data_IF_922702226147
#
_entry.id   IF_922702226147
#
_cell.length_a   1.000
_cell.length_b   1.000
_cell.length_c   1.000
_cell.angle_alpha   90.00
_cell.angle_beta   90.00
_cell.angle_gamma   90.00
#
_symmetry.space_group_name_H-M   'P 1'
#
loop_
_entity.id
_entity.type
_entity.pdbx_description
1 polymer ?
#
# COMPACT_ATOMS: atom_id res chain seq x y z
N UNK A 1 -20.39 -19.51 -28.36
CA UNK A 1 -20.59 -21.30 -29.69
C UNK A 1 -20.32 -21.05 -30.74
N UNK A 2 -20.41 -19.98 -31.29
CA UNK A 2 -19.78 -19.79 -32.50
C UNK A 2 -17.97 -20.32 -32.86
N UNK A 3 -17.06 -19.54 -32.11
CA UNK A 3 -15.83 -20.01 -32.35
C UNK A 3 -15.96 -21.13 -32.45
N UNK A 4 -16.03 -22.09 -31.50
CA UNK A 4 -15.96 -23.45 -31.60
C UNK A 4 -16.34 -24.04 -32.83
N UNK A 5 -17.55 -23.57 -33.49
CA UNK A 5 -17.99 -23.91 -34.65
C UNK A 5 -16.70 -23.95 -35.98
N UNK A 6 -16.27 -22.37 -35.83
CA UNK A 6 -15.79 -21.59 -36.87
C UNK A 6 -14.10 -22.75 -36.80
N UNK A 7 -13.36 -22.91 -35.70
CA UNK A 7 -12.27 -23.29 -35.39
C UNK A 7 -12.17 -24.86 -36.08
N UNK A 8 -13.50 -25.43 -35.88
CA UNK A 8 -13.58 -26.91 -36.21
C UNK A 8 -13.53 -27.03 -37.50
N UNK A 9 -14.02 -25.91 -37.93
CA UNK A 9 -14.54 -25.73 -39.60
C UNK A 9 -13.15 -25.59 -40.18
N UNK A 10 -12.41 -24.62 -39.78
CA UNK A 10 -10.80 -24.50 -40.37
C UNK A 10 -9.84 -25.71 -40.24
N UNK A 11 -9.90 -26.20 -39.32
CA UNK A 11 -9.43 -27.64 -39.24
C UNK A 11 -9.92 -28.78 -40.13
N UNK A 12 -10.92 -28.95 -40.39
CA UNK A 12 -11.39 -29.91 -41.39
C UNK A 12 -10.93 -28.82 -43.04
N UNK A 13 -11.43 -27.95 -43.19
CA UNK A 13 -10.93 -26.91 -44.15
C UNK A 13 -9.10 -26.76 -44.67
N UNK A 14 -8.39 -26.75 -43.90
CA UNK A 14 -7.34 -26.74 -43.86
C UNK A 14 -6.15 -28.00 -43.84
N UNK A 15 -7.16 -29.24 -42.94
CA UNK A 15 -6.28 -30.52 -42.55
C UNK A 15 -6.12 -31.19 -44.13
N UNK A 16 -7.16 -31.28 -44.84
CA UNK A 16 -7.54 -32.10 -45.81
C UNK A 16 -6.36 -31.58 -47.12
N UNK A 17 -6.52 -30.21 -47.05
CA UNK A 17 -5.36 -29.96 -48.61
C UNK A 17 -4.49 -29.60 -48.36
N UNK A 18 -3.62 -29.98 -46.99
CA UNK A 18 -2.30 -29.56 -46.45
C UNK A 18 -2.00 -31.11 -46.60
N UNK A 19 -2.18 -32.38 -45.87
CA UNK A 19 -2.38 -33.61 -46.36
C UNK A 19 -2.33 -34.38 -48.07
N UNK A 20 -3.30 -33.52 -48.42
CA UNK A 20 -3.18 -34.11 -49.90
C UNK A 20 -1.55 -33.90 -50.48
N UNK A 21 -1.83 -32.30 -50.49
CA UNK A 21 -0.48 -31.48 -51.55
C UNK A 21 1.32 -32.64 -50.61
N UNK A 22 1.25 -32.80 -49.31
CA UNK A 22 1.70 -33.55 -49.11
C UNK A 22 2.07 -35.05 -49.30
N UNK A 23 0.86 -35.57 -49.72
CA UNK A 23 1.02 -36.63 -49.97
C UNK A 23 1.00 -36.93 -51.91
N UNK A 24 1.18 -35.71 -52.44
CA UNK A 24 1.36 -35.62 -53.91
C UNK A 24 3.09 -35.15 -54.24
N UNK A 25 3.72 -34.45 -52.73
CA UNK A 25 5.13 -34.30 -52.69
C UNK A 25 5.92 -35.22 -52.25
N UNK A 26 5.68 -36.27 -51.74
CA UNK A 26 5.96 -37.62 -51.58
C UNK A 26 6.19 -38.82 -52.92
N UNK A 27 5.22 -38.39 -54.13
CA UNK A 27 5.65 -39.11 -54.83
C UNK A 27 6.75 -38.23 -55.88
N UNK A 28 6.67 -37.44 -55.90
CA UNK A 28 7.79 -36.81 -57.08
C UNK A 28 9.03 -36.64 -56.00
N UNK A 29 9.44 -36.73 -54.59
CA UNK A 29 10.55 -36.36 -54.28
C UNK A 29 10.74 -37.19 -52.92
N UNK A 30 11.62 -38.09 -53.52
CA UNK A 30 11.78 -39.44 -52.62
C UNK A 30 12.84 -38.98 -51.34
N UNK A 31 13.56 -38.15 -51.39
CA UNK A 31 14.31 -37.11 -49.97
C UNK A 31 13.11 -37.30 -49.06
N UNK A 32 12.25 -36.50 -49.92
CA UNK A 32 10.78 -35.92 -48.58
C UNK A 32 9.79 -37.00 -48.48
N UNK A 33 10.02 -37.97 -48.99
CA UNK A 33 9.23 -39.30 -48.32
C UNK A 33 9.87 -40.00 -47.94
N UNK A 34 11.18 -40.22 -47.71
CA UNK A 34 12.52 -40.21 -46.23
C UNK A 34 12.27 -39.55 -45.12
N UNK A 35 12.20 -38.36 -45.29
CA UNK A 35 11.55 -37.85 -44.37
C UNK A 35 10.61 -38.07 -43.86
N UNK A 36 9.46 -37.60 -44.18
CA UNK A 36 8.07 -38.08 -43.52
C UNK A 36 7.90 -40.06 -43.18
N UNK A 37 8.96 -40.66 -43.28
CA UNK A 37 9.05 -41.94 -43.02
C UNK A 37 9.71 -41.49 -41.60
N UNK A 38 11.30 -40.97 -42.25
CA UNK A 38 11.86 -40.59 -41.02
C UNK A 38 10.87 -40.12 -39.38
N UNK A 39 10.08 -38.92 -39.35
CA UNK A 39 9.28 -38.46 -38.81
C UNK A 39 7.97 -39.36 -38.44
N UNK A 40 7.71 -40.27 -39.30
CA UNK A 40 6.56 -40.97 -38.64
C UNK A 40 6.94 -42.27 -37.57
N UNK A 41 8.42 -42.80 -38.04
CA UNK A 41 8.76 -43.78 -37.25
C UNK A 41 9.37 -43.21 -35.48
N UNK A 42 9.57 -41.62 -35.85
CA UNK A 42 10.31 -40.75 -34.71
C UNK A 42 8.90 -40.63 -34.09
N UNK A 43 7.99 -40.24 -34.50
CA UNK A 43 6.76 -39.60 -33.66
C UNK A 43 6.00 -41.12 -33.02
N UNK A 44 6.52 -42.53 -33.67
CA UNK A 44 5.69 -43.71 -33.02
C UNK A 44 6.67 -44.20 -31.96
N UNK A 45 8.13 -44.15 -32.16
CA UNK A 45 9.07 -44.10 -30.95
C UNK A 45 8.61 -43.52 -30.29
N UNK A 46 8.48 -42.34 -30.14
CA UNK A 46 8.30 -41.17 -28.82
C UNK A 46 6.66 -41.60 -28.35
N UNK A 47 5.84 -42.04 -29.27
CA UNK A 47 4.66 -42.83 -28.18
C UNK A 47 4.93 -43.79 -27.90
N UNK A 48 5.74 -44.69 -28.14
CA UNK A 48 5.97 -45.86 -27.16
C UNK A 48 7.21 -45.93 -26.59
N UNK A 49 7.75 -44.98 -26.18
CA UNK A 49 8.49 -44.48 -25.27
C UNK A 49 8.10 -43.94 -24.14
N UNK A 50 6.78 -43.41 -24.25
CA UNK A 50 6.04 -42.72 -23.59
C UNK A 50 5.07 -43.22 -22.52
N UNK A 51 4.59 -44.42 -23.54
CA UNK A 51 3.65 -45.23 -22.90
C UNK A 51 4.15 -46.21 -22.52
N UNK A 52 5.99 -46.56 -22.36
CA UNK A 52 6.83 -47.85 -21.74
C UNK A 52 7.12 -47.20 -19.95
N UNK A 53 7.12 -45.61 -20.39
CA UNK A 53 7.69 -44.57 -19.29
C UNK A 53 6.31 -44.67 -18.16
N UNK A 54 4.83 -43.89 -18.75
CA UNK A 54 4.06 -44.25 -17.68
C UNK A 54 3.72 -44.99 -17.87
N UNK A 55 3.14 -46.00 -18.62
CA UNK A 55 2.39 -47.37 -18.07
C UNK A 55 2.66 -48.24 -17.88
N UNK A 56 4.19 -48.07 -17.61
CA UNK A 56 4.84 -49.62 -17.41
C UNK A 56 5.17 -51.18 -18.41
N UNK A 57 4.24 -50.75 -19.39
CA UNK A 57 4.49 -51.95 -20.48
C UNK A 57 6.00 -52.24 -20.54
N UNK A 58 5.99 -53.73 -20.76
CA UNK A 58 6.95 -54.15 -21.22
C UNK A 58 7.52 -54.15 -23.02
N UNK A 59 8.77 -54.15 -23.16
CA UNK A 59 9.38 -53.59 -24.14
C UNK A 59 9.23 -54.62 -25.29
N UNK A 60 7.85 -54.10 -25.82
CA UNK A 60 7.25 -55.33 -27.35
C UNK A 60 8.13 -54.64 -28.68
N UNK A 61 8.24 -55.27 -29.12
CA UNK A 61 9.33 -55.32 -30.55
C UNK A 61 8.33 -54.29 -31.65
N UNK A 62 8.76 -53.30 -31.56
CA UNK A 62 8.49 -52.15 -32.21
C UNK A 62 8.88 -52.79 -34.61
N UNK A 63 7.45 -53.01 -34.38
CA UNK A 63 7.61 -53.53 -36.19
C UNK A 63 7.53 -52.23 -36.97
N UNK A 64 8.32 -51.92 -37.89
CA UNK A 64 8.40 -50.44 -38.66
C UNK A 64 7.08 -50.31 -39.23
N UNK A 65 6.10 -49.71 -39.55
CA UNK A 65 5.39 -49.28 -40.58
C UNK A 65 6.04 -49.53 -41.49
N UNK A 66 4.81 -50.25 -42.99
CA UNK A 66 4.92 -50.07 -43.88
C UNK A 66 5.04 -48.94 -45.03
N UNK A 67 6.07 -49.03 -45.73
CA UNK A 67 6.30 -47.13 -46.31
C UNK A 67 4.99 -46.72 -46.58
N UNK A 68 4.18 -46.90 -47.51
CA UNK A 68 2.39 -46.32 -47.46
C UNK A 68 2.28 -45.81 -46.12
N UNK A 69 2.25 -46.73 -45.65
CA UNK A 69 1.18 -46.29 -43.78
C UNK A 69 2.03 -45.19 -43.51
N UNK A 70 3.39 -45.15 -43.26
CA UNK A 70 4.65 -44.53 -42.95
C UNK A 70 4.60 -43.16 -43.47
N UNK A 71 4.09 -43.01 -44.89
CA UNK A 71 4.13 -41.73 -45.54
C UNK A 71 3.00 -40.86 -44.90
N UNK A 72 1.85 -42.01 -44.93
CA UNK A 72 0.25 -41.30 -44.54
C UNK A 72 0.39 -40.63 -42.91
N UNK A 73 0.93 -41.80 -42.39
CA UNK A 73 0.77 -41.35 -40.90
C UNK A 73 2.07 -39.70 -40.56
N UNK A 74 3.01 -39.69 -41.30
CA UNK A 74 3.78 -38.70 -41.73
C UNK A 74 3.44 -37.45 -42.13
N UNK A 75 2.10 -37.57 -43.30
CA UNK A 75 1.91 -36.40 -44.09
C UNK A 75 0.84 -36.11 -42.68
N UNK A 76 -0.13 -36.74 -42.21
CA UNK A 76 -0.94 -36.48 -41.32
C UNK A 76 -0.07 -35.51 -40.16
N UNK A 77 0.89 -35.82 -39.31
CA UNK A 77 1.46 -35.43 -38.28
C UNK A 77 2.38 -33.53 -38.70
N UNK A 78 2.85 -33.87 -40.08
CA UNK A 78 3.15 -32.13 -40.80
C UNK A 78 1.84 -31.16 -41.18
N UNK A 79 1.17 -32.01 -41.31
CA UNK A 79 -0.12 -30.98 -41.31
C UNK A 79 -0.93 -30.55 -40.41
N UNK A 80 -1.17 -31.16 -38.95
CA UNK A 80 -1.56 -30.65 -37.98
C UNK A 80 -0.80 -30.47 -36.99
N UNK A 81 0.63 -30.44 -37.29
CA UNK A 81 1.87 -29.38 -36.44
C UNK A 81 1.52 -28.11 -37.73
N UNK A 82 2.09 -28.00 -38.61
CA UNK A 82 1.68 -27.09 -39.26
C UNK A 82 0.58 -25.76 -38.71
N UNK A 83 -0.59 -26.46 -38.91
CA UNK A 83 -1.62 -26.01 -37.89
C UNK A 83 -1.51 -25.18 -36.71
N UNK A 84 -1.16 -25.70 -36.25
CA UNK A 84 -0.91 -25.61 -34.27
C UNK A 84 -0.17 -24.37 -34.53
N UNK A 85 1.41 -24.70 -35.30
CA UNK A 85 2.35 -23.77 -35.42
C UNK A 85 1.86 -22.11 -36.00
N UNK A 86 0.57 -22.25 -36.45
CA UNK A 86 0.41 -21.45 -37.06
C UNK A 86 -0.95 -20.69 -36.80
N UNK A 87 -1.64 -21.64 -35.50
CA UNK A 87 -2.39 -20.81 -34.70
C UNK A 87 -1.44 -20.39 -33.44
N UNK A 88 -0.62 -21.23 -32.82
CA UNK A 88 0.27 -20.77 -31.28
C UNK A 88 0.92 -19.34 -31.95
N UNK A 89 1.50 -18.84 -33.11
CA UNK A 89 2.12 -18.06 -33.78
C UNK A 89 1.06 -16.71 -34.25
N UNK A 90 -0.53 -17.29 -34.20
CA UNK A 90 -1.05 -15.80 -34.35
C UNK A 90 -1.61 -15.54 -32.56
N UNK A 91 -1.67 -16.22 -31.97
CA UNK A 91 -2.06 -16.11 -30.43
C UNK A 91 -0.79 -15.60 -30.00
N UNK A 92 0.55 -15.70 -30.00
CA UNK A 92 1.77 -15.20 -29.60
C UNK A 92 1.90 -13.68 -30.19
N UNK A 93 1.86 -13.74 -31.45
CA UNK A 93 1.96 -12.03 -32.34
C UNK A 93 0.73 -10.98 -31.96
N UNK A 94 -0.62 -11.69 -31.87
CA UNK A 94 -1.60 -10.84 -30.83
C UNK A 94 -0.83 -10.70 -29.00
N UNK A 95 -0.48 -11.71 -28.63
CA UNK A 95 0.18 -11.44 -27.46
C UNK A 95 0.88 -10.48 -27.16
N UNK A 96 2.17 -10.51 -28.30
CA UNK A 96 3.55 -9.07 -28.20
C UNK A 96 2.92 -8.24 -28.66
N UNK A 97 1.42 -8.19 -29.71
CA UNK A 97 1.17 -6.83 -30.36
C UNK A 97 0.59 -6.03 -28.75
N UNK A 98 -0.64 -7.08 -28.02
CA UNK A 98 -1.61 -6.80 -27.10
C UNK A 98 -0.93 -6.09 -25.52
N UNK A 99 0.09 -6.64 -25.33
CA UNK A 99 1.31 -6.42 -24.06
C UNK A 99 1.24 -4.90 -24.62
N UNK A 100 2.09 -4.03 -26.13
CA UNK A 100 1.91 -3.04 -25.89
C UNK A 100 0.98 -2.03 -25.71
N UNK A 101 -0.48 -2.79 -25.78
CA UNK A 101 -1.94 -1.89 -25.04
C UNK A 101 -1.91 -2.04 -23.71
N UNK A 102 -1.43 -3.21 -23.13
CA UNK A 102 -1.76 -3.51 -21.77
C UNK A 102 -0.34 -2.84 -21.24
N UNK A 103 0.06 -2.07 -21.27
CA UNK A 103 1.43 -1.33 -20.52
C UNK A 103 0.76 0.32 -20.26
N UNK A 104 -0.34 0.54 -20.83
CA UNK A 104 -1.25 1.68 -20.69
C UNK A 104 -1.71 1.45 -19.48
N UNK A 105 -2.24 0.15 -19.28
CA UNK A 105 -3.54 0.05 -17.97
C UNK A 105 -2.48 -0.42 -16.79
N UNK A 106 -1.45 -0.57 -16.78
CA UNK A 106 -0.38 -1.09 -15.58
C UNK A 106 0.25 0.15 -15.08
N UNK A 107 0.58 1.15 -15.97
CA UNK A 107 0.97 2.42 -15.91
C UNK A 107 0.29 3.17 -15.15
N UNK A 108 -1.11 3.10 -15.12
CA UNK A 108 -1.96 3.59 -14.43
C UNK A 108 -2.47 3.28 -13.51
N UNK A 109 -2.25 2.05 -13.23
CA UNK A 109 -2.63 1.27 -11.98
C UNK A 109 -1.25 1.56 -10.93
N UNK A 110 -0.42 1.67 -11.31
CA UNK A 110 0.52 1.94 -10.58
C UNK A 110 0.88 3.29 -10.27
N UNK A 111 0.17 3.78 -10.91
CA UNK A 111 0.12 6.02 -10.86
C UNK A 111 -0.69 6.02 -9.89
N UNK A 112 -2.28 4.96 -9.73
CA UNK A 112 -3.17 5.45 -8.52
C UNK A 112 -2.70 4.51 -7.32
N UNK A 113 -1.66 3.73 -7.48
CA UNK A 113 -1.11 3.04 -6.17
C UNK A 113 -0.08 4.10 -5.46
N UNK A 114 1.04 4.72 -6.46
CA UNK A 114 2.04 6.25 -5.86
C UNK A 114 1.03 7.09 -5.20
N UNK A 115 0.12 7.43 -5.90
CA UNK A 115 -0.85 8.46 -5.24
C UNK A 115 -1.31 8.64 -4.22
N UNK A 116 -2.13 6.85 -3.83
CA UNK A 116 -2.56 7.04 -2.32
C UNK A 116 -1.62 6.50 -1.51
N UNK A 117 -0.28 6.35 -1.82
CA UNK A 117 0.61 5.96 -0.71
C UNK A 117 1.25 7.23 -0.49
N UNK A 118 0.96 8.35 -1.53
CA UNK A 118 1.13 9.97 -0.94
C UNK A 118 0.26 10.25 -0.03
N UNK A 119 -1.32 10.03 -0.38
CA UNK A 119 -2.07 10.55 0.87
C UNK A 119 -1.76 10.35 2.38
N UNK A 120 -1.24 8.96 2.04
CA UNK A 120 -1.06 8.15 3.48
C UNK A 120 -0.26 8.18 4.20
N UNK A 121 1.29 8.79 3.26
CA UNK A 121 2.04 9.86 3.94
C UNK A 121 1.98 11.29 4.42
N UNK A 122 0.97 11.64 3.49
CA UNK A 122 0.32 13.08 3.97
C UNK A 122 -0.59 12.89 5.09
N UNK A 123 -1.10 11.65 5.73
CA UNK A 123 -1.77 11.63 6.79
C UNK A 123 -0.95 11.83 8.53
N UNK A 124 0.36 10.66 7.65
CA UNK A 124 1.08 10.26 9.08
C UNK A 124 1.58 11.37 9.65
N UNK A 125 2.32 12.41 8.17
CA UNK A 125 3.13 13.51 8.17
C UNK A 125 2.01 14.45 9.57
N UNK A 126 0.61 14.52 9.01
CA UNK A 126 -0.39 15.49 9.89
C UNK A 126 -0.86 15.17 11.36
N UNK A 127 -0.75 13.87 11.67
CA UNK A 127 -0.95 13.16 12.86
C UNK A 127 0.33 13.31 14.00
N UNK A 128 1.39 13.54 13.21
CA UNK A 128 2.74 13.28 13.96
C UNK A 128 3.01 15.02 14.13
N UNK A 129 2.33 16.14 13.03
CA UNK A 129 2.71 18.03 13.97
C UNK A 129 1.38 17.48 14.80
N UNK A 130 0.25 17.30 14.84
CA UNK A 130 -0.60 17.50 15.76
C UNK A 130 -0.49 16.69 16.95
N UNK A 131 0.23 15.55 17.03
CA UNK A 131 1.06 14.94 18.06
C UNK A 131 2.21 15.71 19.06
N UNK A 132 2.71 16.24 18.44
CA UNK A 132 4.07 17.55 18.57
C UNK A 132 3.27 18.28 19.51
N UNK A 133 2.25 19.01 18.76
CA UNK A 133 1.16 20.17 19.44
C UNK A 133 0.76 19.77 20.52
N UNK A 134 0.24 18.97 20.22
CA UNK A 134 -0.80 17.99 21.91
C UNK A 134 0.46 18.24 22.82
N UNK A 135 1.66 17.31 22.27
CA UNK A 135 2.69 17.15 23.70
C UNK A 135 3.38 18.55 23.86
N UNK A 136 3.63 19.54 23.28
CA UNK A 136 3.26 21.11 23.73
C UNK A 136 2.75 21.54 24.44
N UNK A 137 1.78 21.31 24.49
CA UNK A 137 0.65 22.07 25.12
C UNK A 137 0.43 20.98 26.59
N UNK A 138 0.63 19.85 26.23
CA UNK A 138 0.63 19.15 27.68
C UNK A 138 1.59 19.34 28.40
N UNK A 139 3.15 19.57 28.01
CA UNK A 139 3.94 20.50 28.71
C UNK A 139 4.12 21.97 29.68
N UNK A 140 3.44 22.58 28.55
CA UNK A 140 2.67 23.94 29.27
C UNK A 140 1.41 23.73 30.35
N UNK A 141 0.72 22.77 30.36
CA UNK A 141 -0.02 22.65 31.41
C UNK A 141 0.35 21.47 32.41
N UNK A 142 1.23 20.97 32.38
CA UNK A 142 2.15 20.31 33.61
C UNK A 142 3.18 21.39 34.30
N UNK A 143 3.59 22.32 33.45
CA UNK A 143 4.43 23.31 34.11
C UNK A 143 3.27 24.44 35.16
N UNK A 144 2.52 24.84 34.50
CA UNK A 144 1.43 25.39 35.27
C UNK A 144 0.73 24.89 36.62
N UNK A 145 0.62 23.87 36.22
CA UNK A 145 0.27 22.48 38.08
C UNK A 145 1.32 22.63 38.65
N UNK A 146 2.86 22.54 38.49
CA UNK A 146 3.95 22.54 39.35
C UNK A 146 3.99 23.98 39.77
N UNK A 147 3.68 24.94 39.05
CA UNK A 147 3.67 26.56 39.81
C UNK A 147 2.63 26.32 40.37
N UNK A 148 1.31 26.04 40.18
CA UNK A 148 0.30 26.00 41.28
C UNK A 148 0.95 25.51 42.46
N UNK A 149 1.37 24.05 42.37
CA UNK A 149 2.08 23.20 43.70
C UNK A 149 2.49 24.14 44.67
N UNK A 150 3.48 24.82 43.97
CA UNK A 150 4.55 25.47 44.40
C UNK A 150 3.78 26.74 45.20
N UNK A 151 2.72 27.36 44.87
CA UNK A 151 1.72 28.32 45.16
C UNK A 151 1.14 28.17 46.39
N UNK A 152 0.45 27.10 46.44
CA UNK A 152 0.12 26.41 47.89
C UNK A 152 0.84 25.65 48.57
N UNK A 153 2.04 25.19 48.68
CA UNK A 153 3.06 25.37 49.49
C UNK A 153 3.50 26.31 49.97
N UNK A 154 3.62 27.37 49.57
CA UNK A 154 3.94 28.60 50.02
C UNK A 154 2.92 29.42 51.26
N UNK A 155 1.73 28.87 50.26
CA UNK A 155 0.53 30.00 51.29
C UNK A 155 0.56 28.47 52.35
N UNK A 156 0.67 27.35 52.52
CA UNK A 156 1.12 26.45 53.19
C UNK A 156 1.89 26.45 55.01
N UNK A 157 3.23 27.28 53.98
CA UNK A 157 4.27 27.62 54.74
C UNK A 157 3.51 28.74 55.63
N UNK A 158 2.87 29.84 54.57
CA UNK A 158 2.64 31.55 55.02
C UNK A 158 1.78 31.24 56.45
N UNK A 159 0.65 30.15 56.12
CA UNK A 159 -0.59 29.78 57.10
C UNK A 159 -0.29 29.10 57.81
N UNK A 160 1.07 28.57 58.58
CA UNK A 160 1.61 28.13 59.67
C UNK A 160 2.43 28.57 60.59
N UNK A 161 3.12 29.80 59.63
CA UNK A 161 4.11 30.83 60.13
C UNK A 161 2.93 31.91 61.10
N UNK A 162 1.86 31.95 60.89
CA UNK A 162 0.70 32.62 61.19
C UNK A 162 -0.06 31.75 62.61
N UNK A 163 -0.01 30.74 62.74
CA UNK A 163 -0.83 29.63 63.41
C UNK A 163 0.56 29.01 64.41
N UNK A 164 0.79 30.58 65.40
CA UNK A 164 1.68 30.56 66.48
C UNK A 164 0.97 31.16 67.24
N UNK A 165 0.05 29.69 68.41
CA UNK A 165 -0.85 30.78 70.01
C UNK A 165 0.13 31.30 70.39
N UNK A 166 -0.45 32.51 70.66
CA UNK A 166 -0.04 33.48 71.78
C UNK A 166 0.73 32.88 73.22
N UNK A 167 1.47 31.95 73.37
CA UNK A 167 2.02 31.75 75.25
C UNK A 167 2.05 33.49 75.09
N UNK A 168 1.33 33.13 76.59
CA UNK A 168 1.26 34.63 77.08
C UNK A 168 2.32 34.70 77.73
N UNK A 169 3.70 35.81 77.26
CA UNK A 169 4.70 35.84 77.68
C UNK A 169 4.43 37.02 78.96
N UNK A 170 4.84 36.73 80.15
CA UNK A 170 4.60 37.25 81.64
C UNK A 170 5.59 38.80 81.28
N UNK A 171 5.15 39.59 80.77
CA UNK A 171 5.64 40.96 80.53
C UNK A 171 4.43 41.93 82.15
N UNK A 172 5.73 42.48 82.87
CA UNK A 172 5.44 42.82 84.46
C UNK A 172 4.86 44.15 84.36
N UNK A 173 4.56 44.92 83.21
CA UNK A 173 4.03 45.96 83.53
C UNK A 173 2.49 45.96 82.53
N UNK A 174 2.01 45.00 82.36
CA UNK A 174 0.23 44.68 81.56
C UNK A 174 -0.78 45.23 82.39
N UNK A 175 -0.55 45.57 84.20
CA UNK A 175 -1.61 46.43 84.56
C UNK A 175 -1.68 48.09 84.37
N UNK A 176 -0.77 48.22 84.15
CA UNK A 176 -0.80 49.80 83.76
C UNK A 176 -1.36 50.61 82.44
N UNK A 177 -1.91 50.15 82.02
CA UNK A 177 -3.27 50.86 80.75
C UNK A 177 -2.17 51.25 79.87
N UNK A 178 -1.17 51.27 79.67
CA UNK A 178 0.27 51.89 78.70
C UNK A 178 -0.18 50.86 77.10
N UNK A 179 -0.29 51.30 76.58
CA UNK A 179 -0.63 50.02 75.73
C UNK A 179 0.93 49.36 74.81
N UNK A 180 0.47 48.37 74.45
CA UNK A 180 1.65 47.56 73.49
C UNK A 180 1.84 48.07 72.12
N UNK A 181 2.95 49.30 71.93
CA UNK A 181 2.99 50.05 70.80
C UNK A 181 4.18 49.16 70.04
N UNK A 182 3.15 48.05 69.26
CA UNK A 182 4.12 47.50 67.91
C UNK A 182 3.65 46.49 67.42
N UNK A 183 2.63 46.96 66.76
CA UNK A 183 1.80 46.41 65.40
C UNK A 183 2.18 46.84 64.70
N UNK A 184 3.74 46.62 64.33
CA UNK A 184 4.31 47.39 62.59
C UNK A 184 5.22 46.27 62.80
N UNK A 185 5.50 44.68 61.91
CA UNK A 185 4.88 44.94 60.39
C UNK A 185 4.56 43.40 60.12
N UNK A 186 3.45 43.88 59.28
CA UNK A 186 3.69 42.93 57.79
C UNK A 186 3.78 43.50 56.28
N UNK A 187 4.41 44.83 56.79
CA UNK A 187 4.37 45.33 55.58
C UNK A 187 5.67 45.26 54.60
N UNK A 188 6.61 44.85 55.31
CA UNK A 188 8.07 45.27 54.69
C UNK A 188 8.30 43.64 53.79
N UNK A 189 7.97 43.17 54.24
CA UNK A 189 7.71 40.81 53.77
C UNK A 189 7.06 40.78 52.34
N UNK A 190 5.96 41.76 52.58
CA UNK A 190 5.04 41.91 51.44
C UNK A 190 5.58 42.20 50.60
N UNK A 191 6.34 43.64 50.30
CA UNK A 191 7.07 44.27 49.01
C UNK A 191 8.52 43.45 48.59
N UNK A 192 9.14 42.57 49.52
CA UNK A 192 10.28 41.82 49.15
C UNK A 192 9.60 40.43 48.05
N UNK A 193 8.28 39.79 48.84
CA UNK A 193 7.74 38.93 47.86
C UNK A 193 7.04 39.11 46.78
N UNK A 194 6.26 40.65 46.41
CA UNK A 194 5.96 41.01 45.49
C UNK A 194 7.19 41.59 44.21
N UNK A 195 8.45 41.72 44.90
CA UNK A 195 9.40 41.77 44.14
C UNK A 195 10.10 40.87 43.53
N UNK A 196 9.93 39.59 44.30
CA UNK A 196 10.35 38.34 43.54
C UNK A 196 9.43 37.52 42.95
N UNK A 197 8.24 37.68 42.76
CA UNK A 197 6.39 37.77 42.27
C UNK A 197 7.09 38.48 40.65
N UNK A 198 7.23 39.47 40.44
CA UNK A 198 7.75 40.41 39.62
C UNK A 198 8.78 40.40 38.91
N UNK A 199 9.98 39.07 39.55
CA UNK A 199 11.07 38.60 38.45
C UNK A 199 10.70 37.38 38.12
N UNK A 200 9.62 36.71 38.84
CA UNK A 200 9.19 35.42 38.06
C UNK A 200 8.63 35.45 36.95
N UNK A 201 7.56 36.58 36.88
CA UNK A 201 6.54 36.94 36.41
C UNK A 201 7.65 37.52 34.51
N UNK A 202 8.81 38.40 34.48
CA UNK A 202 9.48 38.80 33.61
C UNK A 202 10.21 37.62 32.94
N UNK A 203 10.18 35.80 34.07
CA UNK A 203 11.08 35.15 33.36
C UNK A 203 9.83 34.30 32.48
N UNK A 204 9.04 34.10 32.48
CA UNK A 204 7.82 33.35 31.84
C UNK A 204 7.79 34.18 30.40
N UNK A 205 8.24 33.35 29.25
CA UNK A 205 7.80 33.98 27.81
C UNK A 205 7.04 33.93 27.47
N UNK A 206 6.31 35.22 27.00
CA UNK A 206 5.12 36.16 26.36
C UNK A 206 4.79 34.87 25.86
N UNK A 207 3.15 34.40 25.71
CA UNK A 207 2.04 33.94 24.86
C UNK A 207 2.06 34.51 24.02
N UNK A 208 2.75 34.03 22.91
CA UNK A 208 2.21 34.39 21.39
C UNK A 208 0.59 34.47 21.00
N UNK A 209 0.40 35.42 20.62
CA UNK A 209 -0.78 35.54 20.31
C UNK A 209 -1.63 34.33 20.03
N UNK A 210 -2.72 34.59 20.26
CA UNK A 210 -3.84 33.08 19.56
C UNK A 210 -3.49 33.43 17.89
N UNK A 211 -3.56 31.81 17.76
CA UNK A 211 -3.48 31.78 16.35
C UNK A 211 -5.05 31.87 15.67
N UNK A 212 -5.26 32.42 14.75
CA UNK A 212 -6.38 32.87 14.04
C UNK A 212 -6.96 31.87 13.22
N UNK A 213 -7.91 31.06 13.42
CA UNK A 213 -8.62 30.08 12.47
C UNK A 213 -9.38 30.21 11.85
N UNK A 214 -9.39 31.73 11.36
CA UNK A 214 -10.31 31.94 10.30
C UNK A 214 -9.31 32.35 9.18
N UNK A 215 -9.98 32.34 7.96
CA UNK A 215 -9.56 32.53 6.82
C UNK A 215 -8.35 31.38 6.54
N UNK A 216 -8.56 30.65 5.56
CA UNK A 216 -8.95 30.05 4.63
C UNK A 216 -9.77 29.38 3.61
N UNK A 217 -10.53 28.39 4.35
CA UNK A 217 -11.24 27.78 3.99
C UNK A 217 -11.88 28.72 2.58
N UNK A 218 -11.19 28.28 1.48
CA UNK A 218 -11.56 29.04 0.48
C UNK A 218 -11.38 28.11 -0.89
N UNK A 219 -11.91 26.82 -1.02
CA UNK A 219 -12.16 26.59 -2.75
C UNK A 219 -13.30 25.74 -2.51
N UNK A 220 -14.49 26.27 -3.66
CA UNK A 220 -15.24 25.53 -3.71
C UNK A 220 -15.24 24.33 -4.10
N UNK A 221 -16.47 23.10 -3.65
CA UNK A 221 -16.31 22.10 -3.96
C UNK A 221 -16.56 21.72 -5.71
N UNK A 222 -15.59 20.90 -5.93
CA UNK A 222 -16.23 20.46 -7.28
C UNK A 222 -17.14 19.94 -7.62
N UNK A 223 -17.38 20.53 -8.48
CA UNK A 223 -19.17 20.34 -9.11
C UNK A 223 -19.22 19.16 -10.11
N UNK A 224 -20.00 18.07 -9.39
CA UNK A 224 -19.66 16.75 -10.11
C UNK A 224 -21.29 16.56 -10.94
N UNK A 225 -20.38 17.52 -12.06
CA UNK A 225 -21.43 17.40 -13.34
C UNK A 225 -21.67 15.93 -13.96
N UNK A 226 -21.42 14.78 -13.49
CA UNK A 226 -20.98 14.02 -14.24
C UNK A 226 -21.63 12.50 -13.33
N UNK A 227 -23.02 12.76 -12.49
CA UNK A 227 -23.77 11.48 -12.16
C UNK A 227 -25.17 11.56 -12.47
N UNK A 228 -26.16 12.73 -13.45
CA UNK A 228 -26.82 12.27 -13.89
C UNK A 228 -26.72 12.08 -15.13
N UNK A 229 -26.14 11.38 -15.85
CA UNK A 229 -25.85 10.94 -16.87
C UNK A 229 -26.49 9.30 -17.37
N UNK A 230 -26.11 8.64 -15.78
CA UNK A 230 -26.26 7.37 -15.92
C UNK A 230 -27.83 6.41 -15.45
N UNK A 231 -28.72 7.36 -15.22
CA UNK A 231 -30.28 7.17 -14.83
C UNK A 231 -31.14 7.37 -16.06
N UNK A 232 -30.92 7.99 -17.47
CA UNK A 232 -31.42 7.69 -18.88
C UNK A 232 -31.08 6.93 -19.98
N UNK A 233 -30.95 6.00 -19.96
CA UNK A 233 -30.54 4.93 -21.59
C UNK A 233 -30.75 3.37 -21.25
#
# INVERSE_FOLDING_TARGET
MATIKIGTLLVKTLAKPVVSSIKSQTKTNPNFKKFCVNVAQTTHRWEMQLKMRFLGYEKERIRPLSEARAVETGANFLGETLLFAVAIGAIAFETIRSQRKSSNRKTQVDAALDDVQGFIEGIENDKKLLRNQLGELQGQIDHLVELNKLNIQLLNTFAKSYSQPSEPTSSWFGWLGWGNKEVTKPLHDAEIILKELKKLEKKTPEAKQPFSVSEQFGQDPPQNDEIDSIRLG
#
